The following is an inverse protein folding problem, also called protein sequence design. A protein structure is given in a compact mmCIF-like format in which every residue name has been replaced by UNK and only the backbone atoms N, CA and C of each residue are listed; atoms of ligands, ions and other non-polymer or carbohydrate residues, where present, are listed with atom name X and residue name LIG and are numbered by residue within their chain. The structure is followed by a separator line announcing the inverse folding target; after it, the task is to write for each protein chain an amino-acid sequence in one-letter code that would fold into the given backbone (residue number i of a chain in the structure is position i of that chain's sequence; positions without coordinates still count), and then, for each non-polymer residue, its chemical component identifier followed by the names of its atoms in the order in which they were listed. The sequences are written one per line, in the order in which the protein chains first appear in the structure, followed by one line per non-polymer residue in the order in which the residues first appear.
data_IF_638529781970
#
_entry.id   IF_638529781970
#
_cell.length_a   1.000
_cell.length_b   1.000
_cell.length_c   1.000
_cell.angle_alpha   90.00
_cell.angle_beta   90.00
_cell.angle_gamma   90.00
#
_symmetry.space_group_name_H-M   'P 1'
#
loop_
_entity.id
_entity.type
_entity.pdbx_description
1 polymer ?
#
# COMPACT_ATOMS: atom_id res chain seq x y z
N UNK A 1 8.45 -25.12 59.87
CA UNK A 1 9.15 -25.57 59.44
C UNK A 1 9.44 -25.29 58.59
N UNK A 2 9.94 -24.05 58.07
CA UNK A 2 9.84 -23.39 56.82
C UNK A 2 10.63 -23.76 55.32
N UNK A 3 10.17 -24.37 54.59
CA UNK A 3 11.07 -25.08 53.30
C UNK A 3 11.37 -23.65 52.89
N UNK A 4 12.65 -24.13 52.80
CA UNK A 4 13.42 -22.50 51.76
C UNK A 4 13.56 -23.12 50.51
N UNK A 5 12.70 -22.28 49.60
CA UNK A 5 12.63 -23.06 47.89
C UNK A 5 13.98 -22.32 47.37
N UNK A 6 15.03 -23.43 47.05
CA UNK A 6 16.24 -23.04 46.21
C UNK A 6 15.70 -22.09 45.05
N UNK A 7 16.20 -21.00 44.79
CA UNK A 7 15.99 -20.25 43.70
C UNK A 7 17.09 -20.81 43.08
N UNK A 8 16.77 -21.51 41.73
CA UNK A 8 17.97 -21.59 40.74
C UNK A 8 18.09 -21.08 39.96
N UNK A 9 19.04 -20.29 39.70
CA UNK A 9 19.44 -19.10 38.37
C UNK A 9 20.22 -19.45 37.25
N UNK A 10 19.89 -18.87 36.41
CA UNK A 10 20.25 -19.44 34.82
C UNK A 10 21.86 -19.45 35.02
N UNK A 11 22.61 -20.18 33.87
CA UNK A 11 23.99 -20.43 33.95
C UNK A 11 24.16 -19.14 33.08
N UNK A 12 25.50 -18.67 32.98
CA UNK A 12 26.28 -18.25 31.72
C UNK A 12 26.13 -18.79 30.55
N UNK A 13 26.10 -19.64 30.59
CA UNK A 13 26.01 -20.85 29.43
C UNK A 13 24.98 -20.73 28.76
N UNK A 14 23.88 -20.92 29.02
CA UNK A 14 22.63 -21.07 28.93
C UNK A 14 22.48 -19.85 28.09
N UNK A 15 22.35 -18.66 29.11
CA UNK A 15 22.58 -17.51 28.05
C UNK A 15 22.77 -16.98 26.89
N UNK A 16 24.25 -17.62 26.93
CA UNK A 16 24.94 -17.10 26.03
C UNK A 16 24.65 -18.15 24.35
N UNK A 17 24.15 -19.26 24.90
CA UNK A 17 23.22 -20.06 23.77
C UNK A 17 22.03 -20.00 23.55
N UNK A 18 21.42 -19.29 24.02
CA UNK A 18 20.16 -18.29 23.83
C UNK A 18 20.45 -17.20 23.00
N UNK A 19 21.77 -16.26 23.35
CA UNK A 19 21.63 -15.06 21.92
C UNK A 19 22.65 -15.79 20.74
N UNK A 20 23.36 -16.81 20.96
CA UNK A 20 24.16 -16.75 19.77
C UNK A 20 22.67 -17.59 18.93
N UNK A 21 21.74 -18.89 19.31
CA UNK A 21 20.73 -19.09 18.81
C UNK A 21 19.49 -18.64 18.07
N UNK A 22 19.36 -17.03 18.81
CA UNK A 22 18.72 -16.11 18.35
C UNK A 22 19.30 -14.84 17.28
N UNK A 23 20.64 -14.63 17.34
CA UNK A 23 21.84 -14.39 16.08
C UNK A 23 21.77 -14.56 14.99
N UNK A 24 20.91 -16.26 14.77
CA UNK A 24 21.95 -16.84 13.66
C UNK A 24 20.27 -16.88 12.92
N UNK A 25 19.32 -17.31 13.63
CA UNK A 25 17.67 -17.28 13.07
C UNK A 25 17.25 -15.57 13.10
N UNK A 26 17.68 -14.34 13.45
CA UNK A 26 17.53 -13.19 13.49
C UNK A 26 17.82 -13.03 11.85
N UNK A 27 18.86 -13.38 11.51
CA UNK A 27 19.93 -12.88 10.34
C UNK A 27 19.25 -13.93 9.07
N UNK A 28 18.43 -14.89 9.48
CA UNK A 28 17.31 -15.56 8.38
C UNK A 28 16.17 -15.13 8.19
N UNK A 29 15.65 -14.18 9.35
CA UNK A 29 14.57 -13.74 9.35
C UNK A 29 14.07 -12.60 8.56
N UNK A 30 15.22 -11.71 9.32
CA UNK A 30 15.25 -9.99 8.24
C UNK A 30 14.61 -9.82 6.98
N UNK A 31 15.18 -10.85 6.08
CA UNK A 31 15.49 -10.70 4.82
C UNK A 31 13.53 -10.80 4.51
N UNK A 32 13.13 -11.93 4.92
CA UNK A 32 12.13 -12.47 4.63
C UNK A 32 10.83 -11.32 5.00
N UNK A 33 11.12 -10.75 5.88
CA UNK A 33 10.07 -9.44 6.51
C UNK A 33 10.12 -8.48 6.07
N UNK A 34 11.50 -7.96 5.11
CA UNK A 34 11.61 -6.86 4.17
C UNK A 34 10.69 -7.52 2.52
N UNK A 35 10.80 -8.28 2.68
CA UNK A 35 10.11 -8.87 0.81
C UNK A 35 8.43 -9.06 1.39
N UNK A 36 7.93 -9.50 2.53
CA UNK A 36 6.63 -9.39 2.90
C UNK A 36 6.11 -7.92 3.48
N UNK A 37 6.83 -7.37 3.65
CA UNK A 37 6.52 -5.76 3.59
C UNK A 37 6.56 -4.95 2.32
N UNK A 38 7.32 -5.75 1.48
CA UNK A 38 7.01 -5.08 -0.14
C UNK A 38 6.15 -5.40 -0.57
N UNK A 39 5.57 -6.96 -0.92
CA UNK A 39 4.10 -7.94 -1.19
C UNK A 39 3.18 -6.81 0.02
N UNK A 40 3.05 -6.67 0.84
CA UNK A 40 2.19 -6.35 1.73
C UNK A 40 1.51 -4.93 0.87
N UNK A 41 2.44 -3.83 1.01
CA UNK A 41 2.43 -2.72 0.31
C UNK A 41 1.51 -2.47 -1.08
N UNK A 42 2.38 -3.42 -1.96
CA UNK A 42 1.53 -3.86 -3.50
C UNK A 42 0.50 -4.19 -3.44
N UNK A 43 -0.10 -5.26 -2.64
CA UNK A 43 -1.65 -5.45 -2.62
C UNK A 43 -2.27 -3.94 -1.87
N UNK A 44 -1.89 -4.02 -1.03
CA UNK A 44 -2.66 -2.37 -0.20
C UNK A 44 -2.98 -1.35 -1.75
N UNK A 45 -1.95 -1.02 -2.43
CA UNK A 45 -1.79 -0.18 -3.56
C UNK A 45 -3.21 -0.85 -4.07
N UNK A 46 -2.88 -2.06 -4.87
CA UNK A 46 -3.78 -2.39 -5.90
C UNK A 46 -5.06 -2.19 -5.47
N UNK A 47 -5.79 -2.45 -4.07
CA UNK A 47 -6.96 -2.62 -3.25
C UNK A 47 -7.22 -1.01 -3.74
N UNK A 48 -6.34 -0.03 -3.16
CA UNK A 48 -6.86 1.12 -3.39
C UNK A 48 -7.06 1.46 -4.79
N UNK A 49 -6.28 0.98 -6.01
CA UNK A 49 -6.79 1.25 -7.28
C UNK A 49 -7.79 0.72 -7.65
N UNK A 50 -8.40 -0.63 -7.18
CA UNK A 50 -9.39 -1.33 -7.74
C UNK A 50 -10.53 -0.33 -6.81
N UNK A 51 -11.18 0.39 -5.62
CA UNK A 51 -11.40 1.25 -5.27
C UNK A 51 -11.94 2.90 -6.14
N UNK A 52 -10.65 3.24 -6.56
CA UNK A 52 -10.75 3.94 -6.96
C UNK A 52 -11.48 4.09 -8.87
N UNK A 53 -11.09 3.22 -9.15
CA UNK A 53 -11.44 2.44 -10.49
C UNK A 53 -13.16 2.05 -10.50
N UNK A 54 -13.30 1.61 -9.16
CA UNK A 54 -14.52 1.26 -8.95
C UNK A 54 -15.63 2.77 -9.11
N UNK A 55 -15.13 3.86 -8.20
CA UNK A 55 -15.46 5.25 -7.97
C UNK A 55 -15.53 5.90 -9.43
N UNK A 56 -14.82 6.11 -10.16
CA UNK A 56 -14.86 6.09 -11.32
C UNK A 56 -15.92 5.83 -12.45
N UNK A 57 -16.11 4.69 -12.26
CA UNK A 57 -17.26 3.84 -12.97
C UNK A 57 -18.32 4.23 -13.01
N UNK A 58 -19.06 4.14 -11.33
CA UNK A 58 -20.01 4.57 -10.84
C UNK A 58 -20.13 6.03 -11.29
N UNK A 59 -19.30 6.89 -11.45
CA UNK A 59 -19.73 8.61 -12.06
C UNK A 59 -19.47 8.78 -13.23
N UNK A 60 -19.32 7.59 -14.13
CA UNK A 60 -19.40 7.48 -15.62
C UNK A 60 -20.83 7.00 -15.32
N UNK A 61 -21.29 5.75 -14.38
CA UNK A 61 -22.76 5.58 -14.73
C UNK A 61 -23.99 6.62 -14.60
N UNK A 62 -23.20 7.75 -13.19
CA UNK A 62 -24.28 8.52 -13.44
C UNK A 62 -24.32 9.46 -14.21
N UNK A 63 -23.12 9.94 -14.84
CA UNK A 63 -23.46 10.85 -16.42
C UNK A 63 -24.23 10.12 -17.63
N UNK A 64 -24.01 8.86 -17.66
CA UNK A 64 -24.48 8.22 -18.77
C UNK A 64 -26.53 8.18 -18.36
N UNK A 65 -26.36 8.47 -17.34
CA UNK A 65 -28.63 8.43 -16.75
C UNK A 65 -28.70 9.85 -16.94
N UNK A 66 -27.40 10.49 -16.37
CA UNK A 66 -28.08 12.22 -16.96
C UNK A 66 -28.52 12.43 -18.26
N UNK A 67 -27.86 11.54 -19.45
CA UNK A 67 -27.75 12.09 -20.60
C UNK A 67 -26.05 12.84 -21.07
N UNK A 68 -25.23 12.91 -20.18
CA UNK A 68 -24.23 12.83 -20.16
C UNK A 68 -23.08 11.76 -20.32
N UNK A 69 -22.12 11.26 -21.64
CA UNK A 69 -21.58 10.51 -21.59
C UNK A 69 -19.93 10.78 -21.34
N UNK A 70 -19.88 11.59 -19.96
CA UNK A 70 -18.34 12.02 -19.68
C UNK A 70 -17.75 11.27 -18.76
N UNK A 71 -16.59 11.11 -18.75
CA UNK A 71 -15.84 11.03 -17.09
C UNK A 71 -15.57 12.11 -16.52
N UNK A 72 -15.63 11.55 -15.47
CA UNK A 72 -15.24 12.79 -14.10
C UNK A 72 -14.22 13.85 -14.44
N UNK A 73 -14.11 14.85 -14.56
CA UNK A 73 -13.38 15.56 -14.83
C UNK A 73 -12.00 15.80 -13.49
N UNK A 74 -12.20 15.54 -12.45
CA UNK A 74 -10.91 15.03 -11.32
C UNK A 74 -11.70 13.87 -10.72
N UNK A 75 -10.63 13.35 -9.66
CA UNK A 75 -10.89 12.67 -8.62
C UNK A 75 -11.33 13.38 -7.70
N UNK A 76 -12.18 13.76 -7.05
CA UNK A 76 -12.43 14.25 -5.66
C UNK A 76 -13.23 13.50 -4.43
N UNK A 77 -12.94 13.86 -3.31
CA UNK A 77 -13.92 13.04 -1.68
C UNK A 77 -15.36 12.79 -2.05
N UNK A 78 -15.82 13.32 -2.77
CA UNK A 78 -17.21 13.20 -3.12
C UNK A 78 -17.75 11.72 -3.89
N UNK A 79 -16.64 11.31 -4.78
CA UNK A 79 -16.84 10.28 -5.19
C UNK A 79 -17.18 9.22 -4.51
N UNK A 80 -16.54 9.12 -3.03
CA UNK A 80 -16.66 7.96 -2.23
C UNK A 80 -17.32 8.02 -1.11
N UNK A 81 -18.25 7.12 -1.34
CA UNK A 81 -19.10 7.02 0.13
C UNK A 81 -18.50 7.13 1.44
N UNK A 82 -17.19 6.93 1.83
CA UNK A 82 -16.31 7.56 3.21
C UNK A 82 -15.97 8.69 3.15
N UNK A 83 -15.87 9.94 1.94
CA UNK A 83 -15.46 10.68 1.30
C UNK A 83 -14.28 10.95 1.47
N UNK A 84 -13.54 9.62 1.27
CA UNK A 84 -11.83 9.83 1.46
C UNK A 84 -11.23 9.22 0.45
N UNK A 85 -10.15 9.46 -0.10
CA UNK A 85 -9.75 9.37 -1.02
C UNK A 85 -8.49 7.92 -0.29
N UNK A 86 -8.76 6.90 -1.20
CA UNK A 86 -8.07 5.79 -0.87
C UNK A 86 -5.97 6.39 -0.58
N UNK A 87 -5.31 5.54 0.28
CA UNK A 87 -4.14 5.96 0.33
C UNK A 87 -3.41 4.87 -0.56
N UNK A 88 -2.37 5.48 -1.37
CA UNK A 88 -1.65 4.80 -1.92
C UNK A 88 -0.39 4.24 -1.16
N UNK A 89 -0.59 2.80 -0.44
CA UNK A 89 0.41 2.32 0.25
C UNK A 89 1.74 2.25 -0.20
N UNK A 90 2.47 2.56 -1.56
CA UNK A 90 3.46 3.01 -1.54
C UNK A 90 4.35 4.29 -1.60
N UNK A 91 3.70 5.20 -1.63
CA UNK A 91 4.48 6.36 -0.75
C UNK A 91 3.54 7.15 -0.32
N UNK A 92 2.55 6.58 0.48
CA UNK A 92 1.59 7.03 1.56
C UNK A 92 0.95 8.54 1.49
N UNK A 93 0.70 8.68 -0.18
CA UNK A 93 -0.42 9.72 -0.21
C UNK A 93 -1.57 9.52 -0.54
N UNK A 94 -2.47 10.19 -0.58
CA UNK A 94 -3.97 10.18 -1.59
C UNK A 94 -4.13 10.95 -2.21
N UNK A 95 -3.42 12.33 -2.27
CA UNK A 95 -3.52 13.04 -3.15
C UNK A 95 -3.42 12.48 -5.40
N UNK A 96 -4.08 13.00 -6.24
CA UNK A 96 -4.35 12.65 -7.14
C UNK A 96 -3.87 13.98 -8.16
N UNK A 97 -2.92 13.01 -9.19
CA UNK A 97 -2.53 14.23 -10.25
C UNK A 97 -2.96 14.02 -11.40
N UNK A 98 -3.90 14.88 -12.25
CA UNK A 98 -4.57 14.94 -13.52
C UNK A 98 -3.43 15.13 -14.41
N UNK A 99 -3.25 13.82 -15.64
CA UNK A 99 -2.15 13.88 -16.51
C UNK A 99 -3.12 13.49 -17.78
N UNK A 100 -2.48 13.72 -18.71
CA UNK A 100 -2.70 13.59 -20.63
C UNK A 100 -2.21 12.38 -20.70
N UNK A 101 -1.42 11.45 -20.28
CA UNK A 101 -0.58 10.44 -21.04
C UNK A 101 -0.32 9.52 -19.29
N UNK A 102 -0.32 8.05 -19.35
CA UNK A 102 -0.11 7.11 -18.63
C UNK A 102 1.77 7.48 -18.27
N UNK A 103 1.96 7.65 -16.51
CA UNK A 103 3.36 7.51 -16.48
C UNK A 103 3.94 6.41 -16.52
N UNK A 104 5.24 5.88 -16.28
CA UNK A 104 5.86 5.00 -16.56
C UNK A 104 5.93 4.44 -15.13
N UNK A 105 6.08 2.73 -15.20
CA UNK A 105 5.56 2.27 -14.23
C UNK A 105 6.33 2.59 -13.17
N UNK A 106 7.39 2.88 -13.04
CA UNK A 106 8.22 3.48 -12.02
C UNK A 106 8.14 4.86 -11.56
N UNK A 107 7.60 5.71 -12.17
CA UNK A 107 7.06 6.83 -11.91
C UNK A 107 6.48 7.11 -10.74
N UNK A 108 8.06 8.56 -9.74
CA UNK A 108 7.59 8.64 -8.64
C UNK A 108 7.00 10.21 -8.48
N UNK A 109 6.14 10.65 -7.48
CA UNK A 109 5.36 11.89 -7.77
C UNK A 109 4.85 11.77 -5.82
N UNK A 110 4.66 13.03 -6.05
CA UNK A 110 3.88 13.27 -4.80
C UNK A 110 2.87 13.00 -4.66
N UNK A 111 2.21 12.86 -5.52
CA UNK A 111 1.25 12.77 -5.85
C UNK A 111 0.75 10.85 -5.49
N UNK A 112 -0.26 10.50 -4.51
CA UNK A 112 -0.49 8.47 -4.76
C UNK A 112 -1.11 8.38 -5.95
N UNK A 113 -2.08 8.94 -6.91
CA UNK A 113 -2.25 8.29 -7.80
C UNK A 113 -2.39 9.28 -8.92
N UNK A 114 -2.68 9.01 -10.22
CA UNK A 114 -2.95 9.50 -11.23
C UNK A 114 -4.44 9.16 -12.13
N UNK A 115 -4.77 10.42 -12.30
CA UNK A 115 -6.03 10.03 -13.59
C UNK A 115 -5.87 10.42 -14.46
N UNK A 116 -6.55 10.52 -15.65
CA UNK A 116 -6.70 10.67 -17.37
C UNK A 116 -8.24 11.11 -17.59
N UNK A 117 -8.34 12.11 -17.66
CA UNK A 117 -10.28 12.65 -17.67
C UNK A 117 -11.07 12.21 -18.76
N UNK A 118 -10.04 12.40 -19.59
CA UNK A 118 -10.57 11.77 -21.26
C UNK A 118 -10.79 10.01 -21.29
N UNK A 119 -10.12 9.38 -20.93
CA UNK A 119 -10.12 8.02 -20.54
C UNK A 119 -11.15 7.32 -19.61
N UNK A 120 -10.92 8.11 -18.48
CA UNK A 120 -11.53 7.41 -17.21
C UNK A 120 -10.27 6.63 -16.98
N UNK A 121 -9.12 6.67 -17.33
CA UNK A 121 -8.10 5.83 -16.46
C UNK A 121 -7.38 6.28 -15.39
N UNK A 122 -7.01 5.61 -14.27
CA UNK A 122 -6.70 5.49 -13.39
C UNK A 122 -5.37 4.56 -12.82
N UNK A 123 -4.62 4.93 -12.05
CA UNK A 123 -3.40 4.35 -12.08
C UNK A 123 -2.72 4.66 -10.54
N UNK A 124 -1.54 3.54 -9.94
CA UNK A 124 -0.89 4.66 -8.92
C UNK A 124 0.59 4.86 -9.12
N UNK A 125 0.93 5.90 -8.52
CA UNK A 125 2.57 6.39 -8.57
C UNK A 125 3.31 5.44 -7.72
N UNK A 126 4.65 4.74 -7.92
CA UNK A 126 5.77 4.03 -7.73
C UNK A 126 5.83 4.89 -6.68
N UNK A 127 6.95 3.98 -5.59
CA UNK A 127 7.90 4.42 -4.43
C UNK A 127 9.32 4.38 -5.36
N UNK A 128 9.36 4.65 -6.52
CA UNK A 128 10.25 4.18 -7.28
C UNK A 128 11.23 2.92 -7.63
N UNK A 129 10.67 1.53 -6.31
CA UNK A 129 11.12 0.42 -6.66
C UNK A 129 10.14 -0.69 -7.20
N UNK A 130 8.59 0.10 -7.04
CA UNK A 130 7.78 -1.10 -7.61
C UNK A 130 7.04 -0.81 -9.23
N UNK A 131 6.83 -1.41 -9.98
CA UNK A 131 6.99 -1.24 -11.23
C UNK A 131 5.22 -1.09 -11.09
N UNK A 132 4.50 -0.05 -11.68
CA UNK A 132 2.60 -0.06 -11.32
C UNK A 132 2.28 -0.41 -12.25
N UNK A 133 3.19 -0.32 -13.84
CA UNK A 133 2.62 -0.18 -15.58
C UNK A 133 1.74 -1.28 -15.72
N UNK A 134 1.64 -2.94 -14.84
CA UNK A 134 0.71 -4.05 -15.37
C UNK A 134 -0.25 -3.72 -14.44
N UNK A 135 -0.68 -2.71 -13.60
CA UNK A 135 -1.70 -2.70 -12.88
C UNK A 135 -3.58 -1.88 -13.49
#
# INVERSE_FOLDING_TARGET
MLMKRKKSGFTLIELVMVIVILGILAITAIPKFVDLSVEAKKAAAQGGLGAMRSAVAISYAQSVTTGTTQFPSSITTSLFADSQIPKNALNNSTSVASTSSIPSGTATSTAGWWYISASGRVGAYSDGTVDTSSW
#
